data_IF_248719013156
#
_entry.id   IF_248719013156
#
_cell.length_a   1.000
_cell.length_b   1.000
_cell.length_c   1.000
_cell.angle_alpha   90.00
_cell.angle_beta   90.00
_cell.angle_gamma   90.00
#
_symmetry.space_group_name_H-M   'P 1'
#
loop_
_entity.id
_entity.type
_entity.pdbx_description
1 polymer ?
#
# COMPACT_ATOMS: atom_id res chain seq x y z
N UNK A 1 3.89 -2.55 22.25
CA UNK A 1 3.28 -3.64 21.61
C UNK A 1 3.41 -3.61 19.84
N UNK A 2 4.15 -3.53 18.55
CA UNK A 2 3.54 -3.37 17.64
C UNK A 2 2.02 -3.62 16.78
N UNK A 3 1.33 -2.59 16.87
CA UNK A 3 0.36 -2.83 15.93
C UNK A 3 0.99 -1.99 14.87
N UNK A 4 1.15 -3.61 13.89
CA UNK A 4 1.69 -4.13 12.37
C UNK A 4 0.23 -2.69 11.48
N UNK A 5 0.77 -1.81 11.67
CA UNK A 5 -0.12 -1.13 10.21
C UNK A 5 0.11 -1.26 9.16
N UNK A 6 -0.53 -2.54 9.03
CA UNK A 6 -0.82 -3.15 7.81
C UNK A 6 -1.43 -3.86 7.13
N UNK A 7 -2.27 -2.98 5.58
CA UNK A 7 -3.38 -3.74 5.54
C UNK A 7 -3.21 -4.13 3.89
N UNK A 8 -3.88 -4.85 3.43
CA UNK A 8 -4.16 -5.39 2.12
C UNK A 8 -5.53 -5.11 1.56
N UNK A 9 -5.33 -4.44 0.07
CA UNK A 9 -6.14 -4.14 -1.48
C UNK A 9 -5.88 -5.38 -1.83
N UNK A 10 -6.64 -6.39 -2.53
CA UNK A 10 -6.31 -7.24 -3.16
C UNK A 10 -4.70 -7.79 -3.34
N UNK A 11 -4.30 -7.10 -4.49
CA UNK A 11 -2.64 -7.35 -4.91
C UNK A 11 -1.93 -6.78 -4.16
N UNK A 12 -2.58 -5.70 -3.73
CA UNK A 12 -1.61 -4.70 -3.01
C UNK A 12 -1.55 -4.74 -1.43
N UNK A 13 0.00 -4.41 -1.44
CA UNK A 13 -0.14 -4.52 0.53
C UNK A 13 0.38 -3.59 0.59
N UNK A 14 -0.64 -2.60 1.55
CA UNK A 14 0.46 -0.99 2.31
C UNK A 14 0.46 -1.08 4.01
N UNK A 15 1.74 -0.74 4.26
CA UNK A 15 2.12 -0.97 5.39
C UNK A 15 2.87 0.66 5.58
N UNK A 16 2.79 0.87 7.25
CA UNK A 16 3.16 1.85 8.17
C UNK A 16 4.35 1.94 7.89
N UNK A 17 5.73 2.65 7.86
CA UNK A 17 6.63 2.83 8.28
C UNK A 17 7.26 4.04 9.10
N UNK A 18 6.97 4.02 10.45
CA UNK A 18 7.09 5.59 10.98
C UNK A 18 5.91 6.12 11.10
N UNK A 19 5.96 7.38 10.09
CA UNK A 19 4.47 8.28 9.88
C UNK A 19 4.31 8.12 8.33
N UNK A 20 4.78 7.33 7.91
CA UNK A 20 4.89 7.45 6.04
C UNK A 20 4.11 5.83 5.69
N UNK A 21 2.92 5.25 4.60
CA UNK A 21 2.81 4.51 4.66
C UNK A 21 3.01 4.04 3.01
N UNK A 22 3.68 2.79 2.91
CA UNK A 22 4.67 2.13 1.94
C UNK A 22 3.18 1.41 1.26
N UNK A 23 3.04 1.27 -0.16
CA UNK A 23 2.53 0.03 -1.06
C UNK A 23 3.45 -0.73 -1.23
N UNK A 24 3.29 -1.88 -1.65
CA UNK A 24 4.17 -3.01 -2.28
C UNK A 24 2.98 -3.80 -3.35
N UNK A 25 3.39 -4.42 -4.45
CA UNK A 25 2.59 -5.12 -5.49
C UNK A 25 3.47 -5.21 -6.68
N UNK A 26 2.74 -6.53 -7.25
CA UNK A 26 3.45 -6.79 -8.22
C UNK A 26 2.84 -6.09 -10.02
N UNK A 27 3.50 -5.77 -10.70
CA UNK A 27 3.38 -5.08 -11.86
C UNK A 27 3.54 -5.70 -13.03
N UNK A 28 3.60 -6.40 -14.35
CA UNK A 28 4.11 -6.89 -15.11
C UNK A 28 5.26 -8.02 -14.87
N UNK A 29 4.81 -8.66 -13.59
CA UNK A 29 6.05 -9.58 -13.34
C UNK A 29 7.20 -8.52 -12.44
N UNK A 30 7.24 -7.63 -12.07
CA UNK A 30 8.24 -6.59 -11.27
C UNK A 30 8.00 -6.01 -9.78
N UNK A 31 8.01 -6.55 -9.01
CA UNK A 31 7.96 -5.99 -7.76
C UNK A 31 8.23 -4.30 -7.45
N UNK A 32 7.09 -3.49 -7.40
CA UNK A 32 6.82 -2.18 -7.27
C UNK A 32 6.52 -1.96 -5.79
N UNK A 33 7.27 -0.99 -5.15
CA UNK A 33 6.85 -0.34 -4.13
C UNK A 33 7.01 0.96 -4.28
N UNK A 34 5.94 1.69 -3.82
CA UNK A 34 5.25 3.18 -3.84
C UNK A 34 5.30 3.83 -2.30
N UNK A 35 5.50 5.33 -2.12
CA UNK A 35 5.35 5.81 -0.76
C UNK A 35 4.18 6.58 -0.88
N UNK A 36 3.43 6.24 -0.39
CA UNK A 36 1.58 6.56 -0.64
C UNK A 36 1.43 7.26 0.32
N UNK A 37 1.87 8.25 1.18
CA UNK A 37 1.58 9.37 1.95
C UNK A 37 1.58 9.16 3.56
N UNK A 38 0.86 9.96 4.42
CA UNK A 38 0.53 9.59 6.10
C UNK A 38 -1.09 9.17 6.01
N UNK A 39 -1.60 9.67 5.21
CA UNK A 39 -3.37 9.87 5.78
C UNK A 39 -3.48 8.24 5.14
N UNK A 40 -4.31 6.99 6.08
CA UNK A 40 -4.76 5.70 5.65
C UNK A 40 -5.71 5.56 4.71
N UNK A 41 -6.50 6.27 5.07
CA UNK A 41 -7.84 6.26 4.22
C UNK A 41 -7.52 6.99 2.74
N UNK A 42 -7.02 7.59 2.30
CA UNK A 42 -6.33 8.05 1.27
C UNK A 42 -5.46 7.13 0.33
N UNK A 43 -4.35 6.35 1.34
CA UNK A 43 -3.56 5.35 0.90
C UNK A 43 -4.78 4.13 0.63
N UNK A 44 -5.79 4.26 1.38
CA UNK A 44 -6.75 3.09 0.93
C UNK A 44 -7.72 3.19 -0.33
N UNK A 45 -7.88 4.47 -0.44
CA UNK A 45 -8.06 4.87 -2.01
C UNK A 45 -7.71 4.77 -3.06
N UNK A 46 -5.91 5.34 -3.19
CA UNK A 46 -5.09 4.65 -4.05
C UNK A 46 -4.42 3.47 -3.92
N UNK A 47 -4.57 2.78 -3.40
CA UNK A 47 -4.89 0.88 -3.17
C UNK A 47 -5.69 0.39 -3.85
N UNK A 48 -6.92 0.86 -3.77
CA UNK A 48 -7.72 0.49 -4.53
C UNK A 48 -7.79 0.96 -6.09
N UNK A 49 -6.98 2.09 -6.52
CA UNK A 49 -7.11 1.90 -7.72
C UNK A 49 -6.46 1.47 -8.45
N UNK A 50 -4.93 1.36 -8.10
CA UNK A 50 -3.84 0.40 -8.60
C UNK A 50 -4.04 -0.64 -8.43
N UNK A 51 -5.02 -1.50 -7.58
CA UNK A 51 -5.67 -2.97 -8.07
C UNK A 51 -6.17 -2.93 -9.01
N UNK A 52 -7.23 -1.91 -8.91
CA UNK A 52 -7.94 -2.05 -10.62
C UNK A 52 -7.15 -1.75 -12.01
N UNK A 53 -5.86 -1.28 -11.55
CA UNK A 53 -4.66 -1.29 -13.16
C UNK A 53 -3.87 -2.69 -13.02
N UNK A 54 -4.11 -3.58 -12.06
CA UNK A 54 -2.91 -4.59 -11.86
C UNK A 54 -4.07 -5.54 -12.68
#
# INVERSE_FOLDING_TARGET
MARKDLFRVGAVCCYLRGRVWYMRYQEHGKRRQVRAGTDRDAVRRLASEINTQL
#
